data_IF_693171335235
#
_entry.id   IF_693171335235
#
_cell.length_a   1.000
_cell.length_b   1.000
_cell.length_c   1.000
_cell.angle_alpha   90.00
_cell.angle_beta   90.00
_cell.angle_gamma   90.00
#
_symmetry.space_group_name_H-M   'P 1'
#
loop_
_entity.id
_entity.type
_entity.pdbx_description
1 polymer ?
#
# COMPACT_ATOMS: atom_id res chain seq x y z
N UNK A 1 -48.52 -14.72 7.95
CA UNK A 1 -47.21 -15.14 7.25
C UNK A 1 -46.40 -14.24 7.36
N UNK A 2 -45.29 -13.93 8.16
CA UNK A 2 -44.08 -13.33 8.62
C UNK A 2 -42.82 -13.53 7.69
N UNK A 3 -42.53 -12.71 6.44
CA UNK A 3 -41.46 -12.81 5.52
C UNK A 3 -40.22 -12.70 6.24
N UNK A 4 -39.24 -13.39 6.50
CA UNK A 4 -37.73 -12.72 6.87
C UNK A 4 -37.06 -12.23 5.69
N UNK A 5 -37.21 -11.40 5.57
CA UNK A 5 -35.70 -11.00 4.47
C UNK A 5 -34.63 -11.26 5.19
N UNK A 6 -34.04 -11.65 4.85
CA UNK A 6 -32.48 -12.24 5.13
C UNK A 6 -31.62 -11.36 4.17
N UNK A 7 -30.93 -10.68 4.82
CA UNK A 7 -30.62 -9.20 4.41
C UNK A 7 -28.86 -10.15 4.18
N UNK A 8 -28.79 -10.43 2.85
CA UNK A 8 -27.41 -10.97 2.45
C UNK A 8 -26.21 -9.61 2.51
N UNK A 9 -25.48 -10.32 3.17
CA UNK A 9 -24.64 -9.24 3.30
C UNK A 9 -23.92 -9.01 1.81
N UNK A 10 -23.70 -8.01 1.35
CA UNK A 10 -22.74 -7.73 0.16
C UNK A 10 -21.30 -7.98 0.21
N UNK A 11 -21.17 -8.77 -0.87
CA UNK A 11 -19.74 -9.38 -1.09
C UNK A 11 -18.35 -8.39 -0.30
N UNK A 12 -17.79 -8.63 0.35
CA UNK A 12 -17.11 -7.40 0.92
C UNK A 12 -15.70 -7.49 -0.13
N UNK A 13 -15.93 -5.52 -0.60
CA UNK A 13 -14.88 -5.54 -1.64
C UNK A 13 -13.23 -5.61 -1.30
N UNK A 14 -12.70 -6.61 -2.24
CA UNK A 14 -11.88 -6.86 -1.98
C UNK A 14 -10.57 -5.78 -2.27
N UNK A 15 -9.74 -5.50 -1.72
CA UNK A 15 -8.56 -4.17 -2.26
C UNK A 15 -7.67 -4.75 -3.63
N UNK A 16 -7.90 -3.64 -4.06
CA UNK A 16 -7.22 -4.39 -5.59
C UNK A 16 -5.65 -3.69 -5.69
N UNK A 17 -4.92 -4.11 -6.41
CA UNK A 17 -3.49 -4.21 -6.84
C UNK A 17 -3.34 -4.38 -8.25
N UNK A 18 -3.06 -3.49 -8.65
CA UNK A 18 -2.25 -3.57 -9.69
C UNK A 18 -1.07 -3.01 -10.09
N UNK A 19 -0.20 -3.13 -11.58
CA UNK A 19 1.12 -2.19 -11.50
C UNK A 19 1.01 -1.61 -13.10
N UNK A 20 1.34 0.00 -12.65
CA UNK A 20 1.42 0.55 -13.53
C UNK A 20 2.77 1.14 -14.20
N UNK A 21 3.25 0.83 -15.66
CA UNK A 21 4.33 1.18 -16.14
C UNK A 21 4.50 1.69 -17.40
N UNK A 22 5.62 2.69 -16.93
CA UNK A 22 6.13 3.77 -17.61
C UNK A 22 7.94 4.01 -17.99
N UNK A 23 8.19 4.39 -19.53
CA UNK A 23 9.35 5.02 -19.84
C UNK A 23 9.74 6.40 -19.01
N UNK A 24 10.51 6.12 -18.90
CA UNK A 24 11.41 7.50 -18.09
C UNK A 24 12.65 7.70 -18.50
N UNK A 25 13.73 8.96 -19.08
CA UNK A 25 15.20 8.74 -19.45
C UNK A 25 15.72 9.20 -17.81
N UNK A 26 17.13 9.08 -18.02
CA UNK A 26 17.89 10.17 -16.79
C UNK A 26 18.35 10.59 -17.22
N UNK A 27 18.93 11.48 -16.11
CA UNK A 27 19.77 12.41 -16.17
C UNK A 27 20.66 12.69 -17.43
N UNK A 28 21.31 11.55 -18.21
CA UNK A 28 22.01 11.12 -19.19
C UNK A 28 21.15 10.99 -20.55
N UNK A 29 19.78 10.88 -20.30
CA UNK A 29 19.07 10.71 -21.80
C UNK A 29 18.93 9.50 -22.00
N UNK A 30 18.93 8.34 -21.38
CA UNK A 30 19.08 7.09 -21.46
C UNK A 30 17.44 6.46 -20.72
N UNK A 31 17.33 5.67 -21.66
CA UNK A 31 15.69 5.02 -21.43
C UNK A 31 15.60 4.34 -20.02
N UNK A 32 14.80 4.32 -19.22
CA UNK A 32 14.28 3.32 -17.89
C UNK A 32 13.34 3.21 -18.13
N UNK A 33 13.10 1.68 -17.79
CA UNK A 33 11.43 1.51 -17.39
C UNK A 33 11.32 1.10 -15.63
N UNK A 34 10.10 2.10 -15.87
CA UNK A 34 9.89 2.14 -14.09
C UNK A 34 8.53 1.37 -14.04
N UNK A 35 8.39 1.37 -12.64
CA UNK A 35 6.66 0.47 -12.36
C UNK A 35 6.32 1.51 -11.15
N UNK A 36 5.49 1.17 -10.61
CA UNK A 36 4.14 2.03 -10.37
C UNK A 36 3.79 0.65 -9.37
N UNK A 37 3.90 0.07 -7.90
CA UNK A 37 2.42 -0.58 -7.63
C UNK A 37 1.37 0.32 -6.92
N UNK A 38 0.28 0.16 -7.56
CA UNK A 38 -0.89 0.60 -7.26
C UNK A 38 -1.73 -0.35 -5.98
N UNK A 39 -1.88 0.32 -5.00
CA UNK A 39 -2.73 -0.89 -4.03
C UNK A 39 -4.12 0.15 -3.47
N UNK A 40 -5.05 -0.48 -3.62
CA UNK A 40 -6.51 0.58 -3.30
C UNK A 40 -7.43 -0.68 -2.60
N UNK A 41 -7.32 -0.37 -1.28
CA UNK A 41 -8.13 -1.15 -0.41
C UNK A 41 -9.61 -0.26 -0.30
N UNK A 42 -10.22 -1.18 -0.18
CA UNK A 42 -12.19 -0.64 -0.25
C UNK A 42 -13.14 -0.14 0.82
N UNK A 43 -13.45 0.88 0.60
CA UNK A 43 -14.66 1.10 1.64
C UNK A 43 -15.20 -0.18 2.02
N UNK A 44 -15.60 0.40 3.96
CA UNK A 44 -16.39 -0.91 4.85
C UNK A 44 -16.37 -1.56 5.08
N UNK A 45 -14.49 -1.85 5.38
CA UNK A 45 -14.12 -3.32 6.13
C UNK A 45 -12.70 -2.49 6.97
N UNK A 46 -11.85 -3.13 7.60
CA UNK A 46 -11.04 -2.77 8.22
C UNK A 46 -9.45 -3.95 7.41
N UNK A 47 -8.96 -2.88 6.89
CA UNK A 47 -8.13 -3.12 5.96
C UNK A 47 -6.48 -3.43 6.96
N UNK A 48 -5.62 -4.68 6.75
CA UNK A 48 -4.73 -5.10 7.52
C UNK A 48 -3.73 -5.39 6.30
N UNK A 49 -3.08 -4.41 5.80
CA UNK A 49 -2.15 -4.55 4.73
C UNK A 49 -0.69 -5.14 5.42
N UNK A 50 -0.07 -6.03 4.77
CA UNK A 50 1.04 -5.95 4.78
C UNK A 50 1.61 -6.25 3.20
N UNK A 51 3.18 -5.46 2.87
CA UNK A 51 3.65 -5.48 1.83
C UNK A 51 4.88 -6.07 1.66
N UNK A 52 5.58 -6.37 0.94
CA UNK A 52 7.09 -7.29 0.90
C UNK A 52 7.39 -7.36 -0.35
N UNK A 53 8.65 -6.74 -0.25
CA UNK A 53 9.63 -6.68 -1.73
C UNK A 53 10.62 -7.83 -1.90
N UNK A 54 10.64 -9.07 -2.61
CA UNK A 54 11.32 -9.65 -2.15
C UNK A 54 12.54 -9.20 -3.47
N UNK A 55 13.51 -8.79 -2.91
CA UNK A 55 14.91 -8.11 -3.95
C UNK A 55 16.11 -9.36 -3.56
N UNK A 56 16.40 -9.87 -4.65
CA UNK A 56 17.45 -10.91 -4.41
C UNK A 56 18.10 -10.85 -6.02
N UNK A 57 17.79 -9.76 -6.95
CA UNK A 57 18.12 -9.97 -8.42
C UNK A 57 17.08 -9.89 -9.11
N UNK A 58 17.05 -8.92 -10.05
CA UNK A 58 15.49 -8.75 -11.07
C UNK A 58 15.24 -10.12 -11.69
N UNK A 59 13.68 -10.09 -11.58
CA UNK A 59 12.80 -9.17 -11.82
C UNK A 59 12.11 -9.34 -9.86
N UNK A 60 11.86 -7.83 -9.83
CA UNK A 60 11.44 -7.41 -8.40
C UNK A 60 10.22 -8.04 -8.41
N UNK A 61 9.35 -9.00 -7.25
CA UNK A 61 8.58 -8.81 -6.99
C UNK A 61 7.80 -8.39 -5.70
N UNK A 62 6.84 -7.67 -5.65
CA UNK A 62 5.72 -7.60 -4.83
C UNK A 62 4.96 -8.11 -4.56
N UNK A 63 4.62 -8.53 -2.86
CA UNK A 63 3.94 -9.32 -2.55
C UNK A 63 2.94 -8.32 -1.42
N UNK A 64 1.25 -8.66 -1.83
CA UNK A 64 0.52 -7.17 -0.66
C UNK A 64 -0.30 -8.53 -0.07
N UNK A 65 -0.63 -8.66 0.73
CA UNK A 65 -1.37 -9.72 1.92
C UNK A 65 -2.29 -8.08 2.61
N UNK A 66 -3.63 -8.77 2.50
CA UNK A 66 -4.73 -8.16 2.96
C UNK A 66 -5.52 -9.26 3.86
N UNK A 67 -5.91 -8.95 4.63
CA UNK A 67 -6.77 -9.69 6.05
C UNK A 67 -8.38 -9.62 5.40
N UNK A 68 -8.72 -8.65 4.92
CA UNK A 68 -10.51 -8.51 4.40
C UNK A 68 -10.15 -8.46 3.26
N UNK A 69 -9.31 -9.17 2.29
CA UNK A 69 -8.97 -9.80 0.89
C UNK A 69 -8.40 -9.16 -0.05
N UNK A 70 -8.11 -9.58 -1.39
CA UNK A 70 -7.52 -8.90 -1.65
C UNK A 70 -7.82 -9.50 -3.42
N UNK A 71 -7.62 -8.64 -4.84
CA UNK A 71 -8.05 -8.70 -5.85
C UNK A 71 -6.98 -8.69 -7.00
N UNK A 72 -6.22 -9.37 -7.40
CA UNK A 72 -5.84 -9.12 -9.13
C UNK A 72 -5.91 -8.05 -9.85
N UNK A 73 -5.19 -6.96 -9.84
CA UNK A 73 -5.45 -6.22 -11.28
C UNK A 73 -4.23 -6.56 -12.38
N UNK A 74 -3.87 -5.66 -13.41
CA UNK A 74 -3.11 -5.55 -14.52
C UNK A 74 -1.72 -5.93 -13.70
N UNK A 75 -1.04 -6.93 -14.37
CA UNK A 75 0.21 -6.93 -13.92
C UNK A 75 0.66 -7.72 -12.44
N UNK A 76 -0.36 -8.53 -12.03
CA UNK A 76 -0.38 -8.32 -10.56
C UNK A 76 -1.13 -10.35 -11.13
N UNK A 77 -0.71 -11.29 -10.56
CA UNK A 77 -1.62 -12.51 -9.78
C UNK A 77 -1.69 -13.19 -8.21
N UNK A 78 -3.32 -13.61 -8.36
CA UNK A 78 -3.21 -13.85 -7.14
C UNK A 78 -2.94 -15.35 -6.32
N UNK A 79 -1.93 -15.22 -5.39
CA UNK A 79 -1.64 -16.30 -5.37
C UNK A 79 -2.27 -16.98 -3.96
N UNK A 80 -3.42 -16.28 -3.10
CA UNK A 80 -4.49 -16.76 -2.30
C UNK A 80 -6.05 -15.85 -2.12
N UNK A 81 -6.72 -16.07 -1.28
CA UNK A 81 -7.45 -15.16 -1.28
C UNK A 81 -7.22 -13.69 -0.66
N UNK A 82 -6.37 -13.44 0.08
CA UNK A 82 -5.44 -12.92 1.02
C UNK A 82 -4.44 -12.46 0.60
N UNK A 83 -3.81 -12.66 -1.06
CA UNK A 83 -2.32 -12.38 -1.21
C UNK A 83 -2.73 -12.33 -2.73
N UNK A 84 -1.59 -11.36 -3.20
CA UNK A 84 -1.60 -11.03 -4.71
C UNK A 84 -0.02 -10.63 -5.19
N UNK A 85 0.60 -11.26 -5.52
CA UNK A 85 1.90 -11.28 -6.31
C UNK A 85 1.98 -9.98 -7.63
N UNK A 86 2.56 -9.47 -7.71
CA UNK A 86 2.57 -8.47 -8.61
C UNK A 86 4.51 -8.59 -9.08
N UNK A 87 4.31 -8.98 -11.02
CA UNK A 87 5.60 -9.20 -11.39
C UNK A 87 5.85 -7.75 -12.40
N UNK A 88 6.96 -7.43 -12.19
CA UNK A 88 7.27 -6.25 -12.91
C UNK A 88 8.25 -6.70 -13.59
N UNK A 89 8.93 -7.40 -13.91
CA UNK A 89 9.49 -8.25 -15.07
C UNK A 89 11.28 -7.07 -15.25
N UNK A 90 11.46 -6.73 -16.58
CA UNK A 90 12.26 -5.81 -16.59
C UNK A 90 12.36 -4.26 -16.01
N UNK A 91 11.18 -3.42 -15.38
CA UNK A 91 10.61 -2.55 -14.81
C UNK A 91 11.28 -2.58 -13.31
N UNK A 92 12.04 -1.95 -13.25
CA UNK A 92 12.34 -1.57 -11.39
C UNK A 92 11.23 -0.79 -10.86
N UNK A 93 10.81 -1.19 -9.59
CA UNK A 93 9.85 -0.64 -8.77
C UNK A 93 10.24 0.34 -7.98
N UNK A 94 9.44 1.90 -8.24
CA UNK A 94 10.08 3.22 -7.73
C UNK A 94 9.14 3.41 -6.68
N UNK A 95 7.73 2.73 -6.59
CA UNK A 95 6.61 3.52 -6.05
C UNK A 95 6.00 2.46 -5.72
N UNK A 96 5.39 2.65 -4.50
CA UNK A 96 4.13 2.29 -4.26
C UNK A 96 3.28 3.30 -3.91
N UNK A 97 1.77 2.77 -4.37
CA UNK A 97 0.94 3.92 -3.58
C UNK A 97 -0.13 3.21 -3.16
N UNK A 98 -0.49 3.32 -1.97
CA UNK A 98 -1.44 2.69 -1.24
C UNK A 98 -2.23 3.88 -0.34
N UNK A 99 -4.06 3.16 -0.56
CA UNK A 99 -4.71 3.80 -0.52
C UNK A 99 -5.36 3.34 0.53
N UNK A 100 -5.88 3.19 1.96
CA UNK A 100 -6.22 2.16 2.94
C UNK A 100 -8.23 2.24 3.02
N UNK A 101 -8.39 3.34 2.92
CA UNK A 101 -9.58 3.64 2.91
C UNK A 101 -10.42 4.26 3.52
N UNK A 102 -11.68 3.74 4.58
CA UNK A 102 -12.08 4.36 5.73
C UNK A 102 -11.87 3.40 6.62
N UNK A 103 -12.47 3.35 7.78
CA UNK A 103 -12.17 2.50 9.06
C UNK A 103 -10.53 2.94 9.92
N UNK A 104 -10.44 1.86 11.19
CA UNK A 104 -9.07 2.14 11.75
C UNK A 104 -8.47 0.48 10.93
N UNK A 105 -7.63 1.16 9.96
CA UNK A 105 -7.03 0.24 9.24
C UNK A 105 -5.33 -0.07 9.66
N UNK A 106 -5.17 -0.62 9.12
CA UNK A 106 -2.85 -1.53 9.50
C UNK A 106 -2.63 -1.35 8.25
N UNK A 107 -1.01 -1.12 8.14
CA UNK A 107 -0.33 -0.90 6.56
C UNK A 107 1.22 -1.39 7.66
N UNK A 108 2.09 -2.14 7.10
CA UNK A 108 2.85 -2.49 7.08
C UNK A 108 3.87 -2.82 6.64
N UNK A 109 4.78 -2.36 5.93
CA UNK A 109 6.09 -2.11 4.81
C UNK A 109 7.32 -3.12 5.60
N UNK A 110 7.59 -4.01 4.66
CA UNK A 110 8.82 -4.56 5.99
C UNK A 110 10.13 -4.48 5.26
N UNK A 111 10.40 -4.57 3.80
CA UNK A 111 11.25 -3.92 3.12
C UNK A 111 10.94 -3.29 1.71
N UNK A 112 11.19 -2.07 1.65
CA UNK A 112 10.60 -1.73 0.72
C UNK A 112 11.83 0.00 0.14
N UNK A 113 12.22 -0.58 -1.54
CA UNK A 113 13.14 0.24 -2.12
C UNK A 113 14.37 0.87 -1.77
N UNK A 114 15.90 0.59 -1.87
CA UNK A 114 16.69 1.51 -2.15
C UNK A 114 16.74 2.60 -3.00
N UNK A 115 16.00 2.86 -4.22
CA UNK A 115 16.14 3.66 -5.38
C UNK A 115 14.19 4.26 -5.68
N UNK A 116 13.48 3.77 -4.65
CA UNK A 116 12.09 4.18 -4.90
C UNK A 116 11.54 4.25 -3.46
N UNK A 117 10.37 4.75 -3.11
CA UNK A 117 9.68 4.82 -2.24
C UNK A 117 7.92 4.89 -2.12
N UNK A 118 7.61 4.73 -1.17
CA UNK A 118 6.28 4.55 -0.53
C UNK A 118 5.27 5.78 -0.33
N UNK A 119 4.28 5.88 -0.66
CA UNK A 119 3.52 6.90 -0.32
C UNK A 119 1.75 5.60 -0.15
N UNK A 120 1.70 6.87 1.07
CA UNK A 120 0.24 5.98 1.82
C UNK A 120 -1.08 7.29 2.12
N UNK A 121 -2.13 7.14 1.51
CA UNK A 121 -3.30 7.54 2.42
C UNK A 121 -4.21 6.74 3.09
N UNK A 122 -3.98 6.73 4.88
CA UNK A 122 -4.81 6.16 5.29
C UNK A 122 -6.31 6.22 5.20
N UNK A 123 -6.76 7.36 5.64
CA UNK A 123 -8.47 7.95 5.36
C UNK A 123 -8.92 8.43 6.45
N UNK A 124 -10.17 7.72 6.47
CA UNK A 124 -11.17 7.71 8.08
C UNK A 124 -10.79 6.74 8.72
N UNK A 125 -10.59 7.39 10.10
CA UNK A 125 -10.14 6.42 11.13
C UNK A 125 -9.01 6.44 11.94
N UNK A 126 -9.15 5.67 13.21
CA UNK A 126 -7.82 5.52 14.31
C UNK A 126 -6.78 4.55 13.41
N UNK A 127 -5.94 5.10 12.07
CA UNK A 127 -5.13 4.13 11.12
C UNK A 127 -3.45 3.88 12.00
N UNK A 128 -3.54 3.01 11.69
CA UNK A 128 -1.87 2.44 12.24
C UNK A 128 -0.76 2.16 10.69
N UNK A 129 0.36 2.82 10.12
CA UNK A 129 1.26 2.78 9.09
C UNK A 129 2.30 2.67 9.69
N UNK A 130 3.07 1.64 9.69
CA UNK A 130 4.24 1.61 9.84
C UNK A 130 5.55 1.11 8.33
N UNK A 131 6.54 1.22 8.37
CA UNK A 131 7.34 1.11 7.73
C UNK A 131 8.92 0.57 8.32
N UNK A 132 9.18 -0.31 7.62
CA UNK A 132 10.93 0.05 8.50
C UNK A 132 11.72 0.44 7.57
N UNK A 133 11.51 0.90 5.86
CA UNK A 133 12.24 1.78 5.16
C UNK A 133 11.75 3.14 5.11
N UNK A 134 12.45 4.22 4.03
CA UNK A 134 11.85 5.53 4.02
C UNK A 134 9.91 5.25 3.65
N UNK A 135 9.78 6.33 4.10
CA UNK A 135 8.68 6.81 3.05
C UNK A 135 8.64 8.33 1.91
N UNK A 136 7.81 7.87 1.01
CA UNK A 136 7.98 9.51 0.11
C UNK A 136 6.89 10.40 1.12
N UNK A 137 6.02 9.81 1.20
CA UNK A 137 4.23 10.49 2.02
C UNK A 137 3.64 9.49 3.05
N UNK A 138 2.95 9.93 3.50
CA UNK A 138 2.32 9.46 4.87
C UNK A 138 1.07 10.50 5.37
N UNK A 139 0.05 10.06 4.50
CA UNK A 139 -1.26 11.23 4.81
C UNK A 139 -2.42 10.24 6.04
N UNK A 140 -2.44 10.64 7.62
CA UNK A 140 -3.30 9.91 8.16
C UNK A 140 -4.77 10.26 7.72
N UNK A 141 -5.63 11.07 7.81
CA UNK A 141 -6.81 11.64 7.58
C UNK A 141 -7.12 12.10 8.55
N UNK A 142 -8.52 12.24 8.74
CA UNK A 142 -9.25 12.00 10.06
C UNK A 142 -9.29 10.92 10.98
N UNK A 143 -9.10 10.98 11.94
CA UNK A 143 -8.25 10.50 13.19
C UNK A 143 -7.82 10.02 13.99
N UNK A 144 -7.39 9.30 15.10
CA UNK A 144 -5.87 9.54 15.54
C UNK A 144 -5.46 8.03 15.26
N UNK A 145 -4.36 8.64 14.26
CA UNK A 145 -3.34 8.14 13.72
C UNK A 145 -2.15 7.59 14.14
N UNK A 146 -1.49 6.84 13.77
CA UNK A 146 -0.12 6.51 14.57
C UNK A 146 0.65 6.22 12.69
N UNK A 147 2.28 6.84 13.06
CA UNK A 147 2.72 6.67 11.96
C UNK A 147 4.20 6.64 12.07
N UNK A 148 4.52 5.50 11.42
CA UNK A 148 5.90 5.54 11.66
C UNK A 148 6.90 5.11 10.49
N UNK A 149 8.20 5.45 10.55
CA UNK A 149 9.23 5.08 9.25
C UNK A 149 10.14 4.58 10.22
N UNK A 150 10.81 3.80 9.44
CA UNK A 150 12.47 3.40 9.85
C UNK A 150 13.43 4.37 8.92
N UNK A 151 12.83 4.96 8.31
CA UNK A 151 13.69 6.35 7.75
C UNK A 151 13.31 7.78 7.31
N UNK A 152 13.60 8.37 6.32
CA UNK A 152 13.41 9.44 5.94
C UNK A 152 11.92 9.14 5.70
N UNK A 153 10.75 10.17 5.93
CA UNK A 153 9.41 10.37 6.13
C UNK A 153 9.02 11.80 5.97
N UNK A 154 8.32 11.96 5.09
CA UNK A 154 7.16 13.05 5.13
C UNK A 154 6.03 12.41 5.62
N UNK A 155 5.38 13.20 6.85
CA UNK A 155 3.94 12.71 7.69
C UNK A 155 3.31 14.03 7.59
N UNK A 156 2.12 13.88 7.27
CA UNK A 156 0.95 14.66 7.53
C UNK A 156 -0.20 13.98 8.33
N UNK A 157 -0.65 14.02 9.84
CA UNK A 157 -1.19 13.55 10.57
C UNK A 157 -2.66 13.63 9.84
N UNK A 158 -3.19 14.82 9.90
CA UNK A 158 -4.32 14.97 9.77
C UNK A 158 -5.79 15.74 10.66
N UNK A 159 -6.83 15.52 10.55
CA UNK A 159 -7.75 15.97 11.79
C UNK A 159 -8.30 15.24 12.60
N UNK A 160 -7.12 15.34 13.77
CA UNK A 160 -7.40 14.58 15.36
C UNK A 160 -6.08 14.30 16.06
N UNK A 161 -5.69 13.20 16.92
CA UNK A 161 -4.77 13.26 18.19
C UNK A 161 -3.80 12.64 17.48
N UNK A 162 -2.82 12.57 16.63
CA UNK A 162 -1.87 12.09 15.39
C UNK A 162 -0.54 11.99 16.50
N UNK A 163 -0.22 10.50 16.11
CA UNK A 163 1.19 10.16 16.50
C UNK A 163 2.45 10.30 15.44
N UNK A 164 3.28 10.92 15.38
CA UNK A 164 4.03 10.98 14.38
C UNK A 164 5.92 10.18 14.92
N UNK A 165 5.66 9.47 14.13
CA UNK A 165 7.59 8.83 14.51
C UNK A 165 8.19 8.79 13.47
N UNK A 166 9.06 9.96 13.43
CA UNK A 166 10.12 9.75 12.37
C UNK A 166 11.25 8.55 12.32
N UNK A 167 11.64 8.49 11.47
CA UNK A 167 12.87 7.57 11.24
C UNK A 167 14.53 8.64 11.92
N UNK A 168 15.33 7.63 12.20
CA UNK A 168 16.94 8.94 12.33
C UNK A 168 16.81 10.15 11.37
N UNK A 169 16.94 11.26 11.72
CA UNK A 169 17.09 12.03 10.66
C UNK A 169 18.74 12.22 10.74
N UNK A 170 19.56 12.43 9.36
CA UNK A 170 21.16 12.91 9.42
C UNK A 170 20.85 14.39 9.26
#
# INVERSE_FOLDING_TARGET
MLTVACAAAAPAAATTVRVKTFGSEDRTGEPRKRATVIVRAQGGERNRLRGVTTSGNKPQSVVIFDKAGVSPGRGCRRTSRRAVACRTGRFTVTDVDIVLGDRSDRATLDDFFPDGGVSVSAGRGDDRVISRSNFLGVYGGPGRDVLRSGGEAAFVGGPGDDRLFGGPGD
#
